data_IF_999221536058
#
_entry.id   IF_999221536058
#
_cell.length_a   1.000
_cell.length_b   1.000
_cell.length_c   1.000
_cell.angle_alpha   90.00
_cell.angle_beta   90.00
_cell.angle_gamma   90.00
#
_symmetry.space_group_name_H-M   'P 1'
#
loop_
_entity.id
_entity.type
_entity.pdbx_description
1 polymer ?
#
# COMPACT_ATOMS: atom_id res chain seq x y z
N UNK A 1 -13.25 -6.00 30.61
CA UNK A 1 -12.38 -5.39 30.05
C UNK A 1 -13.11 -3.78 29.65
N UNK A 2 -12.71 -2.53 30.58
CA UNK A 2 -12.68 -1.16 30.45
C UNK A 2 -12.07 -0.97 28.76
N UNK A 3 -12.75 -0.61 28.19
CA UNK A 3 -12.47 0.38 26.77
C UNK A 3 -11.92 1.55 27.29
N UNK A 4 -10.43 1.80 27.33
CA UNK A 4 -10.42 2.88 27.09
C UNK A 4 -10.79 4.21 26.22
N UNK A 5 -10.93 5.09 26.84
CA UNK A 5 -10.79 6.66 25.85
C UNK A 5 -10.22 6.88 24.77
N UNK A 6 -8.70 5.82 24.95
CA UNK A 6 -7.78 5.88 23.33
C UNK A 6 -8.62 4.80 22.41
N UNK A 7 -8.66 3.40 23.21
CA UNK A 7 -9.70 2.74 22.32
C UNK A 7 -11.28 3.01 21.00
N UNK A 8 -11.34 3.77 21.96
CA UNK A 8 -12.56 4.56 21.72
C UNK A 8 -12.69 5.50 20.53
N UNK A 9 -11.45 6.35 20.86
CA UNK A 9 -11.14 6.98 19.61
C UNK A 9 -10.48 6.26 18.14
N UNK A 10 -9.45 5.35 18.54
CA UNK A 10 -8.75 4.55 17.54
C UNK A 10 -10.20 4.15 16.49
N UNK A 11 -11.23 3.09 17.28
CA UNK A 11 -11.92 2.78 16.51
C UNK A 11 -12.90 3.79 15.96
N UNK A 12 -13.55 5.12 16.45
CA UNK A 12 -13.95 5.96 15.56
C UNK A 12 -13.31 6.48 14.78
N UNK A 13 -11.97 6.43 14.35
CA UNK A 13 -11.05 6.89 13.27
C UNK A 13 -11.76 6.28 12.44
N UNK A 14 -11.23 4.41 12.72
CA UNK A 14 -10.94 3.36 11.93
C UNK A 14 -12.40 3.19 10.98
N UNK A 15 -13.50 3.35 11.84
CA UNK A 15 -14.99 3.35 11.44
C UNK A 15 -14.72 4.67 10.23
N UNK A 16 -14.50 5.87 10.53
CA UNK A 16 -14.58 6.88 9.52
C UNK A 16 -13.99 6.30 8.18
N UNK A 17 -12.28 6.06 8.49
CA UNK A 17 -11.23 5.66 7.47
C UNK A 17 -11.95 4.92 6.73
N UNK A 18 -12.97 3.78 6.78
CA UNK A 18 -12.91 2.86 6.15
C UNK A 18 -14.40 2.95 5.55
N UNK A 19 -15.68 4.17 6.07
CA UNK A 19 -16.82 4.99 5.61
C UNK A 19 -15.96 5.69 4.12
N UNK A 20 -14.72 6.47 4.72
CA UNK A 20 -14.34 7.74 3.61
C UNK A 20 -14.23 6.27 2.32
N UNK A 21 -12.75 5.16 2.79
CA UNK A 21 -12.67 4.83 1.17
C UNK A 21 -13.40 3.95 0.39
N UNK A 22 -14.79 3.76 0.88
CA UNK A 22 -15.91 3.04 0.19
C UNK A 22 -16.64 4.41 -0.46
N UNK A 23 -16.30 5.37 -0.12
CA UNK A 23 -17.32 7.39 -0.78
C UNK A 23 -16.37 7.15 -1.81
N UNK A 24 -15.19 7.53 -1.01
CA UNK A 24 -14.08 7.91 -2.36
C UNK A 24 -13.86 6.51 -3.48
N UNK A 25 -14.37 5.64 -3.35
CA UNK A 25 -13.94 4.42 -4.17
C UNK A 25 -14.89 4.43 -4.96
N UNK A 26 -16.30 5.00 -4.70
CA UNK A 26 -17.37 4.87 -5.60
C UNK A 26 -17.32 6.25 -5.95
N UNK A 27 -17.32 7.54 -5.88
CA UNK A 27 -17.59 8.53 -6.01
C UNK A 27 -16.45 9.43 -7.08
N UNK A 28 -14.85 8.91 -6.13
CA UNK A 28 -13.64 9.63 -6.45
C UNK A 28 -13.94 10.83 -5.53
N UNK A 29 -12.64 11.38 -5.16
CA UNK A 29 -11.93 12.91 -4.55
C UNK A 29 -12.96 13.87 -4.36
N UNK A 30 -13.67 14.47 -5.80
CA UNK A 30 -14.21 15.57 -5.78
C UNK A 30 -15.50 15.70 -5.61
N UNK A 31 -15.90 14.48 -6.06
CA UNK A 31 -17.60 14.04 -6.07
C UNK A 31 -18.07 14.17 -4.35
N UNK A 32 -16.67 13.01 -3.96
CA UNK A 32 -17.29 12.33 -2.60
C UNK A 32 -17.73 13.94 -1.28
N UNK A 33 -18.54 13.70 -0.57
CA UNK A 33 -19.33 14.12 0.25
C UNK A 33 -18.73 13.30 1.61
N UNK A 34 -18.25 14.69 2.50
CA UNK A 34 -17.93 14.82 3.87
C UNK A 34 -19.32 13.98 4.81
N UNK A 35 -20.22 14.89 4.35
CA UNK A 35 -21.38 14.44 5.14
C UNK A 35 -22.22 12.61 4.82
N UNK A 36 -21.70 12.40 3.24
CA UNK A 36 -21.66 10.57 3.24
C UNK A 36 -20.97 9.90 3.64
N UNK A 37 -20.32 10.45 4.19
CA UNK A 37 -18.75 9.87 4.80
C UNK A 37 -19.36 9.27 6.11
N UNK A 38 -19.92 10.40 6.89
CA UNK A 38 -20.15 10.49 8.58
C UNK A 38 -21.62 9.40 8.58
N UNK A 39 -22.23 9.79 7.42
CA UNK A 39 -23.96 9.38 7.59
C UNK A 39 -23.44 7.19 7.20
N UNK A 40 -22.27 6.93 6.68
CA UNK A 40 -22.10 5.56 6.38
C UNK A 40 -21.59 5.17 7.34
N UNK A 41 -20.51 5.80 7.69
CA UNK A 41 -19.95 5.60 9.17
C UNK A 41 -20.47 5.83 10.29
N UNK A 42 -22.08 6.29 10.23
CA UNK A 42 -22.83 6.42 11.61
C UNK A 42 -22.85 6.86 12.89
N UNK A 43 -21.86 8.30 12.51
CA UNK A 43 -21.02 9.06 13.61
C UNK A 43 -21.67 10.66 12.72
N UNK A 44 -20.87 11.49 13.22
CA UNK A 44 -20.85 12.97 13.11
C UNK A 44 -19.70 13.90 12.83
N UNK A 45 -20.13 14.59 11.83
CA UNK A 45 -19.73 15.70 11.19
C UNK A 45 -18.21 16.28 12.16
N UNK A 46 -18.75 16.47 13.60
CA UNK A 46 -17.51 17.09 14.95
C UNK A 46 -16.72 15.87 14.93
N UNK A 47 -16.93 14.41 14.91
CA UNK A 47 -16.22 13.36 15.14
C UNK A 47 -15.23 13.13 13.68
N UNK A 48 -15.56 13.77 12.18
CA UNK A 48 -14.84 13.73 11.77
C UNK A 48 -13.84 14.62 11.41
N UNK A 49 -14.09 15.95 11.72
CA UNK A 49 -13.34 16.85 11.92
C UNK A 49 -12.37 17.18 12.79
N UNK A 50 -12.43 16.18 14.22
CA UNK A 50 -11.61 16.01 15.29
C UNK A 50 -11.03 15.38 14.79
N UNK A 51 -11.14 14.08 14.06
CA UNK A 51 -9.77 12.98 13.38
C UNK A 51 -9.23 13.52 12.19
N UNK A 52 -10.10 14.10 11.60
CA UNK A 52 -9.28 14.50 10.45
C UNK A 52 -8.85 15.85 9.61
N UNK A 53 -9.79 16.66 10.52
CA UNK A 53 -9.96 18.47 10.40
C UNK A 53 -9.71 18.75 9.19
N UNK A 54 -10.03 18.07 7.82
CA UNK A 54 -10.48 17.99 6.61
C UNK A 54 -10.79 16.85 6.12
N UNK A 55 -11.73 17.37 4.74
CA UNK A 55 -11.69 16.44 3.23
C UNK A 55 -10.52 15.90 3.24
N UNK A 56 -9.62 16.57 2.96
CA UNK A 56 -7.98 16.50 2.29
C UNK A 56 -7.48 15.90 3.41
N UNK A 57 -7.02 16.08 4.92
CA UNK A 57 -7.23 15.28 5.72
C UNK A 57 -7.53 13.81 5.89
N UNK A 58 -8.76 13.36 5.65
CA UNK A 58 -9.19 12.29 5.32
C UNK A 58 -8.45 11.27 4.09
N UNK A 59 -8.17 12.21 3.18
CA UNK A 59 -7.39 11.85 1.93
C UNK A 59 -6.29 11.38 2.37
N UNK A 60 -5.42 12.04 2.71
CA UNK A 60 -3.62 11.81 3.36
C UNK A 60 -4.39 10.74 4.43
N UNK A 61 -4.78 10.56 5.59
CA UNK A 61 -4.83 9.81 6.17
C UNK A 61 -4.68 8.12 5.42
N UNK A 62 -5.80 8.10 4.38
CA UNK A 62 -6.01 7.16 3.49
C UNK A 62 -4.53 6.43 2.84
N UNK A 63 -4.34 7.70 1.94
CA UNK A 63 -2.78 7.76 1.37
C UNK A 63 -1.95 7.26 2.23
N UNK A 64 -1.40 7.38 3.69
CA UNK A 64 -0.95 7.31 4.22
C UNK A 64 -0.82 5.45 5.36
N UNK A 65 -2.27 5.47 5.26
CA UNK A 65 -2.30 3.87 5.93
C UNK A 65 -1.86 2.62 5.00
N UNK A 66 -1.56 3.26 3.97
CA UNK A 66 -1.12 1.84 2.95
C UNK A 66 -0.12 0.45 4.03
N UNK A 67 1.02 0.93 3.93
CA UNK A 67 2.23 0.14 4.76
C UNK A 67 2.13 -0.12 6.27
N UNK A 68 0.94 0.74 7.23
CA UNK A 68 0.78 0.03 8.62
C UNK A 68 0.10 -1.05 8.40
N UNK A 69 -0.74 -1.40 7.53
CA UNK A 69 -1.73 -2.79 7.16
C UNK A 69 -1.23 -3.79 6.72
N UNK A 70 0.58 -3.88 5.80
CA UNK A 70 1.22 -4.69 5.55
C UNK A 70 2.39 -5.35 6.09
N UNK A 71 2.97 -4.35 6.94
CA UNK A 71 4.01 -5.11 7.53
C UNK A 71 3.69 -6.17 8.55
N UNK A 72 2.88 -5.72 9.34
CA UNK A 72 2.73 -6.40 10.69
C UNK A 72 2.54 -8.03 10.35
N UNK A 73 2.05 -8.28 8.97
CA UNK A 73 1.73 -9.75 8.62
C UNK A 73 2.93 -10.90 8.26
N UNK A 74 4.09 -10.13 8.35
CA UNK A 74 5.06 -10.48 7.77
C UNK A 74 6.13 -11.00 8.32
N UNK A 75 6.90 -12.05 8.42
CA UNK A 75 8.08 -12.79 8.98
C UNK A 75 9.15 -12.49 8.25
N UNK A 76 9.21 -12.81 7.19
CA UNK A 76 10.36 -12.75 6.71
C UNK A 76 11.62 -11.72 6.35
N UNK A 77 12.74 -11.44 6.07
CA UNK A 77 13.51 -10.36 6.27
C UNK A 77 14.27 -10.27 4.74
N UNK A 78 15.10 -9.23 4.96
CA UNK A 78 15.93 -8.90 3.65
C UNK A 78 15.08 -8.67 2.12
N UNK A 79 15.41 -9.24 1.18
CA UNK A 79 14.99 -9.14 0.12
C UNK A 79 13.72 -10.32 0.01
N UNK A 80 13.58 -11.30 0.96
CA UNK A 80 12.37 -11.90 0.70
C UNK A 80 10.98 -11.40 1.42
N UNK A 81 11.51 -10.33 2.40
CA UNK A 81 10.44 -9.44 3.18
C UNK A 81 9.99 -8.00 1.56
N UNK A 82 10.86 -7.77 0.83
CA UNK A 82 10.60 -7.04 -0.13
C UNK A 82 9.59 -7.69 -1.14
N UNK A 83 10.03 -9.25 -1.15
CA UNK A 83 8.75 -9.83 -2.34
C UNK A 83 7.22 -9.84 -1.74
N UNK A 84 7.48 -10.48 -0.10
CA UNK A 84 6.44 -10.60 0.52
C UNK A 84 5.37 -9.46 0.39
N UNK A 85 6.14 -8.32 0.88
CA UNK A 85 5.37 -6.70 1.02
C UNK A 85 4.72 -6.76 -0.72
N UNK A 86 5.00 -7.35 -1.09
CA UNK A 86 4.32 -6.89 -2.80
C UNK A 86 3.27 -7.69 -2.93
N UNK A 87 3.55 -9.16 -2.57
CA UNK A 87 2.62 -10.28 -2.67
C UNK A 87 1.33 -10.08 -2.13
N UNK A 88 1.54 -9.84 -0.61
CA UNK A 88 0.24 -8.77 -0.08
C UNK A 88 -0.22 -7.99 -0.35
N UNK A 89 0.40 -6.69 -0.97
CA UNK A 89 -0.32 -5.38 -1.50
C UNK A 89 -0.86 -6.14 -2.56
N UNK A 90 -0.44 -6.78 -3.47
CA UNK A 90 -1.20 -7.55 -4.93
C UNK A 90 -2.76 -8.31 -4.75
N UNK A 91 -2.40 -9.39 -3.28
CA UNK A 91 -3.55 -9.46 -2.96
C UNK A 91 -4.22 -9.03 -2.10
N UNK A 92 -3.92 -7.67 -1.35
CA UNK A 92 -5.13 -7.20 -0.86
C UNK A 92 -5.64 -6.20 -1.65
N UNK A 93 -4.96 -5.69 -2.22
CA UNK A 93 -5.93 -4.70 -3.59
C UNK A 93 -6.96 -5.63 -4.39
N UNK A 94 -7.52 -6.55 -4.18
CA UNK A 94 -8.35 -7.44 -4.39
C UNK A 94 -9.32 -6.78 -3.48
N UNK A 95 -9.33 -6.69 -2.41
CA UNK A 95 -10.81 -6.54 -1.32
C UNK A 95 -10.89 -5.52 -0.18
N UNK A 96 -9.57 -4.92 -0.04
CA UNK A 96 -9.16 -3.92 0.96
C UNK A 96 -9.64 -2.76 0.63
N UNK A 97 -10.42 -1.84 0.66
CA UNK A 97 -10.91 -0.52 0.88
C UNK A 97 -10.39 0.42 0.95
N UNK A 98 -9.63 0.39 2.23
CA UNK A 98 -8.92 1.41 2.37
C UNK A 98 -7.35 1.14 1.74
N UNK A 99 -6.71 0.66 1.51
CA UNK A 99 -5.76 -0.19 0.31
C UNK A 99 -5.84 0.08 -0.63
N UNK A 100 -6.98 0.02 -1.50
CA UNK A 100 -7.69 0.32 -2.78
C UNK A 100 -7.45 2.29 -2.63
N UNK A 101 -8.31 2.50 -1.75
CA UNK A 101 -8.71 3.73 -1.96
C UNK A 101 -7.58 5.00 -1.94
N UNK A 102 -6.68 4.48 -0.72
CA UNK A 102 -5.48 4.84 -0.74
C UNK A 102 -4.62 5.02 -1.68
N UNK A 103 -4.53 4.15 -2.59
CA UNK A 103 -3.79 4.02 -3.97
C UNK A 103 -4.24 4.83 -5.11
N UNK A 104 -5.45 4.65 -5.31
CA UNK A 104 -6.23 5.46 -5.90
C UNK A 104 -5.99 7.16 -6.11
N UNK A 105 -6.36 7.39 -4.82
CA UNK A 105 -6.36 9.04 -4.43
C UNK A 105 -4.71 9.32 -4.42
N UNK A 106 -3.74 8.68 -4.15
CA UNK A 106 -2.50 8.63 -4.77
C UNK A 106 -1.91 8.70 -6.20
N UNK A 107 -2.33 8.31 -7.12
CA UNK A 107 -2.18 8.24 -8.16
C UNK A 107 -3.07 9.57 -9.04
N UNK A 108 -4.52 9.95 -8.31
CA UNK A 108 -5.47 10.82 -8.60
C UNK A 108 -4.82 12.41 -8.66
N UNK A 109 -4.30 12.24 -7.54
CA UNK A 109 -4.16 14.01 -6.60
C UNK A 109 -3.74 14.81 -7.49
N UNK A 110 -2.83 14.45 -8.38
CA UNK A 110 -2.56 15.98 -9.21
C UNK A 110 -3.74 16.14 -10.15
N UNK A 111 -5.08 15.63 -10.58
CA UNK A 111 -6.11 15.69 -10.88
C UNK A 111 -7.23 16.73 -9.89
N UNK A 112 -6.57 16.23 -8.71
CA UNK A 112 -7.24 17.29 -7.36
C UNK A 112 -6.41 18.97 -7.25
N UNK A 113 -5.46 18.94 -7.88
CA UNK A 113 -4.13 20.23 -7.50
C UNK A 113 -3.35 19.96 -6.24
N UNK A 114 -3.44 18.75 -5.88
CA UNK A 114 -2.32 18.34 -4.44
C UNK A 114 -1.20 17.88 -5.81
N UNK A 115 -0.03 18.02 -5.23
CA UNK A 115 1.33 17.15 -5.64
C UNK A 115 2.24 16.54 -4.56
N UNK A 116 1.88 15.67 -3.96
CA UNK A 116 2.19 15.07 -2.89
C UNK A 116 3.18 13.86 -2.41
N UNK A 117 4.11 13.45 -3.28
CA UNK A 117 4.81 12.71 -3.30
C UNK A 117 5.39 11.60 -1.82
N UNK A 118 4.39 12.33 -0.74
CA UNK A 118 4.63 11.20 0.56
C UNK A 118 4.29 10.42 1.16
N UNK A 119 3.40 9.81 -0.16
CA UNK A 119 2.90 8.25 0.65
C UNK A 119 3.91 7.42 -0.35
N UNK A 120 4.17 7.66 -1.62
CA UNK A 120 5.05 6.95 -2.35
C UNK A 120 6.53 6.89 -1.60
N UNK A 121 6.90 8.19 -1.38
CA UNK A 121 8.14 8.26 -0.49
C UNK A 121 8.35 7.32 0.41
N UNK A 122 7.32 6.95 1.33
CA UNK A 122 7.45 6.28 2.52
C UNK A 122 7.27 4.65 2.17
N UNK A 123 6.55 4.57 0.60
CA UNK A 123 7.00 3.23 0.79
C UNK A 123 8.41 2.42 -0.26
N UNK A 124 8.97 4.18 -1.09
CA UNK A 124 10.53 4.09 -1.76
C UNK A 124 11.36 3.80 -0.10
N UNK A 125 11.25 4.16 0.94
CA UNK A 125 11.91 4.24 1.75
C UNK A 125 11.88 2.95 3.02
N UNK A 126 10.66 2.27 2.62
CA UNK A 126 10.12 1.29 3.15
C UNK A 126 11.07 0.06 2.69
N UNK A 127 10.96 0.12 1.14
CA UNK A 127 11.77 -0.95 0.29
C UNK A 127 13.05 -0.49 0.38
N UNK A 128 13.79 0.53 0.53
CA UNK A 128 14.80 0.84 0.16
C UNK A 128 15.81 -0.09 1.76
N UNK A 129 15.02 0.47 3.27
CA UNK A 129 15.17 -0.49 4.26
C UNK A 129 15.61 -1.82 4.55
N UNK A 130 14.85 -2.63 3.61
CA UNK A 130 14.63 -3.89 3.35
C UNK A 130 15.71 -4.32 2.39
N UNK A 131 16.13 -3.64 1.39
CA UNK A 131 17.44 -4.00 0.26
C UNK A 131 18.38 -3.41 1.05
N UNK A 132 18.98 -2.64 1.87
CA UNK A 132 19.84 -2.28 2.80
C UNK A 132 20.06 -3.75 3.41
N UNK A 133 18.95 -3.73 4.44
CA UNK A 133 19.66 -5.07 5.14
C UNK A 133 19.88 -6.54 4.03
N UNK A 134 19.23 -6.13 3.12
CA UNK A 134 19.66 -7.55 1.76
C UNK A 134 20.50 -7.55 1.35
N UNK A 135 21.40 -6.44 1.27
CA UNK A 135 22.62 -6.27 0.74
C UNK A 135 23.80 -6.67 1.82
N UNK A 136 23.61 -5.98 2.99
CA UNK A 136 24.57 -6.38 4.30
C UNK A 136 24.27 -7.85 4.11
N UNK A 137 23.69 -8.69 3.77
CA UNK A 137 23.23 -9.93 4.05
C UNK A 137 23.84 -10.85 2.43
N UNK A 138 24.46 -10.31 1.69
CA UNK A 138 25.01 -10.35 0.50
C UNK A 138 23.94 -10.99 -0.47
N UNK A 139 22.48 -10.41 -0.20
CA UNK A 139 21.90 -10.96 -0.99
C UNK A 139 21.65 -10.29 -2.27
N UNK A 140 22.02 -9.10 -2.62
CA UNK A 140 22.17 -8.52 -3.65
C UNK A 140 23.73 -8.42 -4.35
N UNK A 141 23.83 -8.12 -5.76
CA UNK A 141 25.14 -7.99 -6.40
C UNK A 141 25.86 -6.50 -6.13
N UNK A 142 27.23 -6.78 -5.97
CA UNK A 142 27.53 -5.34 -5.32
C UNK A 142 27.18 -4.20 -6.28
N UNK A 143 27.04 -4.29 -7.93
CA UNK A 143 26.68 -2.88 -8.61
C UNK A 143 25.40 -2.22 -8.10
N UNK A 144 24.40 -3.06 -7.38
CA UNK A 144 23.20 -2.84 -7.44
C UNK A 144 22.25 -2.03 -5.90
N UNK A 145 22.44 -0.51 -6.73
CA UNK A 145 21.78 0.49 -5.72
C UNK A 145 20.59 0.23 -5.15
N UNK A 146 20.27 -0.19 -3.74
CA UNK A 146 18.70 -0.29 -2.97
C UNK A 146 18.15 0.70 -3.75
N UNK A 147 18.10 2.06 -3.67
CA UNK A 147 17.28 3.18 -3.76
C UNK A 147 16.57 3.54 -5.23
N UNK A 148 17.58 3.04 -5.95
CA UNK A 148 17.47 2.81 -7.81
C UNK A 148 16.28 1.82 -7.31
N UNK A 149 16.54 0.16 -6.99
CA UNK A 149 15.46 -0.71 -7.10
C UNK A 149 14.19 -0.27 -6.65
N UNK A 150 14.20 0.41 -5.02
CA UNK A 150 13.12 0.38 -4.54
C UNK A 150 12.56 1.50 -5.10
N UNK A 151 12.96 2.68 -5.86
CA UNK A 151 12.36 3.34 -6.58
C UNK A 151 11.44 2.50 -7.78
N UNK A 152 12.27 1.62 -8.71
CA UNK A 152 11.62 1.06 -9.52
C UNK A 152 10.27 0.29 -9.47
N UNK A 153 10.30 -0.91 -8.15
CA UNK A 153 9.90 -1.22 -7.46
C UNK A 153 8.20 -0.52 -7.43
N UNK A 154 8.50 0.41 -6.34
CA UNK A 154 7.21 1.32 -6.45
C UNK A 154 6.52 1.91 -7.54
N UNK A 155 7.37 2.31 -8.57
CA UNK A 155 7.21 3.19 -9.78
C UNK A 155 5.94 1.96 -10.73
N UNK A 156 6.91 0.30 -10.97
CA UNK A 156 6.30 -0.76 -11.35
C UNK A 156 5.11 -1.16 -10.68
N UNK A 157 5.49 -1.17 -9.51
CA UNK A 157 3.67 -1.25 -8.61
C UNK A 157 2.46 -0.51 -8.99
N UNK A 158 3.00 0.93 -8.90
CA UNK A 158 1.87 1.78 -9.80
C UNK A 158 1.39 1.88 -10.77
N UNK A 159 2.15 1.50 -11.51
CA UNK A 159 1.77 1.19 -12.78
C UNK A 159 1.09 0.04 -13.36
N UNK A 160 1.64 -0.69 -13.10
CA UNK A 160 0.83 -2.08 -13.27
C UNK A 160 -0.86 -2.44 -12.37
N UNK A 161 -0.96 -1.47 -11.62
CA UNK A 161 -2.32 -1.71 -10.93
C UNK A 161 -3.10 -1.00 -11.07
N UNK A 162 -2.56 0.20 -12.31
CA UNK A 162 -3.57 1.24 -12.84
C UNK A 162 -3.72 -0.04 -13.96
N UNK A 163 -3.02 -0.45 -15.10
CA UNK A 163 -3.05 -1.38 -15.69
C UNK A 163 -3.76 -2.81 -15.92
N UNK A 164 -3.72 -3.12 -14.33
CA UNK A 164 -4.81 -4.61 -13.97
C UNK A 164 -5.91 -4.20 -13.77
N UNK A 165 -5.80 -2.89 -13.13
CA UNK A 165 -7.46 -2.37 -13.08
C UNK A 165 -8.50 -2.92 -14.21
N UNK A 166 -7.92 -1.53 -15.37
CA UNK A 166 -8.71 -0.91 -16.26
C UNK A 166 -9.15 -2.49 -17.47
N UNK A 167 -8.01 -3.46 -16.80
CA UNK A 167 -7.75 -4.53 -18.31
C UNK A 167 -8.40 -5.40 -17.46
N UNK A 168 -8.35 -6.17 -16.08
CA UNK A 168 -9.35 -6.92 -15.31
C UNK A 168 -9.70 -6.93 -14.07
N UNK A 169 -9.91 -5.81 -13.53
CA UNK A 169 -10.72 -5.10 -12.77
C UNK A 169 -9.66 -5.86 -11.09
N UNK A 170 -8.59 -5.51 -11.47
CA UNK A 170 -7.10 -6.35 -10.70
C UNK A 170 -6.93 -8.06 -10.66
N UNK A 171 -7.92 -8.88 -11.46
CA UNK A 171 -8.07 -10.26 -11.28
C UNK A 171 -6.57 -10.99 -11.85
N UNK A 172 -5.63 -10.24 -12.12
CA UNK A 172 -4.15 -10.38 -12.89
C UNK A 172 -3.27 -9.88 -12.16
N UNK A 173 -3.09 -9.01 -11.19
CA UNK A 173 -2.46 -8.24 -10.53
C UNK A 173 -1.35 -8.82 -9.33
N UNK A 174 -1.93 -9.99 -8.74
CA UNK A 174 -0.78 -10.81 -8.62
C UNK A 174 0.22 -11.53 -9.65
N UNK A 175 -0.39 -11.75 -10.56
CA UNK A 175 0.66 -12.68 -11.64
C UNK A 175 1.00 -11.93 -12.06
N UNK A 176 1.40 -10.48 -12.47
CA UNK A 176 2.11 -9.26 -12.72
C UNK A 176 2.83 -9.23 -11.77
N UNK A 177 2.51 -9.20 -10.94
CA UNK A 177 3.65 -9.19 -9.44
C UNK A 177 4.78 -10.18 -9.67
N UNK A 178 4.33 -11.12 -10.00
CA UNK A 178 5.50 -12.68 -9.80
C UNK A 178 6.16 -12.46 -11.19
N UNK A 179 5.31 -11.72 -12.05
CA UNK A 179 6.63 -11.71 -13.40
C UNK A 179 7.44 -10.77 -13.17
N UNK A 180 7.10 -9.30 -12.54
CA UNK A 180 7.58 -8.48 -12.46
C UNK A 180 9.20 -9.27 -11.69
N UNK A 181 9.01 -9.70 -10.50
CA UNK A 181 10.08 -10.30 -9.78
C UNK A 181 10.68 -10.94 -10.39
N UNK A 182 9.70 -11.96 -11.31
CA UNK A 182 10.76 -13.32 -11.92
C UNK A 182 11.75 -12.31 -13.32
N UNK A 183 11.49 -11.09 -13.55
CA UNK A 183 12.46 -10.47 -14.45
C UNK A 183 13.48 -9.46 -13.68
N UNK A 184 12.78 -9.37 -12.44
CA UNK A 184 13.62 -8.50 -11.49
C UNK A 184 15.19 -9.07 -10.66
N UNK A 185 14.34 -9.99 -10.83
CA UNK A 185 15.52 -11.35 -9.25
C UNK A 185 17.40 -11.38 -10.25
N UNK A 186 16.84 -12.06 -11.33
CA UNK A 186 18.08 -12.50 -11.72
C UNK A 186 19.15 -10.95 -12.40
N UNK A 187 18.49 -10.01 -12.31
CA UNK A 187 19.58 -8.82 -12.53
C UNK A 187 20.15 -8.17 -11.36
N UNK A 188 19.23 -8.03 -10.09
CA UNK A 188 19.88 -7.88 -9.12
C UNK A 188 20.57 -8.89 -7.86
N UNK A 189 20.17 -9.83 -8.04
CA UNK A 189 20.22 -10.78 -7.34
C UNK A 189 21.55 -11.80 -8.00
N UNK A 190 22.30 -12.36 -7.32
CA UNK A 190 23.88 -13.54 -7.58
C UNK A 190 22.93 -14.30 -7.72
N UNK A 191 23.77 -15.46 -8.74
CA UNK A 191 22.79 -16.21 -8.87
C UNK A 191 22.77 -17.53 -8.37
N UNK A 192 23.25 -17.46 -7.29
CA UNK A 192 23.40 -18.60 -5.97
C UNK A 192 22.09 -18.32 -5.16
N UNK A 193 21.64 -17.31 -4.96
CA UNK A 193 21.04 -16.68 -4.28
C UNK A 193 19.21 -16.79 -4.62
N UNK A 194 19.20 -16.73 -5.82
CA UNK A 194 17.83 -16.54 -6.99
C UNK A 194 17.24 -17.36 -6.15
N UNK A 195 17.45 -18.96 -6.36
CA UNK A 195 16.88 -20.01 -5.94
C UNK A 195 16.39 -19.91 -4.66
N UNK A 196 17.09 -19.17 -3.67
CA UNK A 196 16.34 -18.81 -2.14
C UNK A 196 15.16 -17.70 -1.65
N UNK A 197 14.71 -16.95 -3.34
CA UNK A 197 14.06 -16.13 -3.10
C UNK A 197 12.56 -16.49 -3.91
N UNK A 198 11.53 -17.09 -2.90
CA UNK A 198 10.63 -17.78 -3.53
C UNK A 198 9.18 -16.22 -3.88
N UNK A 199 9.10 -16.45 -4.78
CA UNK A 199 8.40 -15.57 -5.50
C UNK A 199 6.74 -16.36 -5.32
N UNK A 200 5.70 -17.23 -5.35
CA UNK A 200 4.67 -17.90 -4.46
C UNK A 200 3.74 -16.93 -4.37
N UNK A 201 2.44 -17.01 -5.06
CA UNK A 201 1.60 -16.61 -4.08
C UNK A 201 1.09 -17.32 -2.87
N UNK A 202 1.35 -18.55 -2.88
CA UNK A 202 1.26 -19.21 -1.58
C UNK A 202 1.42 -18.84 -0.23
N UNK A 203 2.52 -18.04 -0.05
CA UNK A 203 3.51 -17.07 1.04
C UNK A 203 2.64 -16.15 1.57
N UNK A 204 1.27 -15.48 0.80
CA UNK A 204 0.57 -14.15 1.22
C UNK A 204 -0.06 -15.24 2.47
N UNK A 205 0.18 -14.33 3.88
CA UNK A 205 -1.02 -15.13 4.70
C UNK A 205 -2.43 -14.79 4.04
N UNK A 206 -3.33 -16.20 4.43
CA UNK A 206 -4.22 -16.29 4.78
C UNK A 206 -4.98 -15.70 5.93
N UNK A 207 -5.73 -14.63 6.16
CA UNK A 207 -6.37 -13.67 7.40
C UNK A 207 -7.70 -15.14 7.83
#
# INVERSE_FOLDING_TARGET
MTTTRSDRAARTRQRLLLAAAEVFEEAGYERAAVTRIVERAGLTLGALYFHFGSKQGVAEALMNAQSETIEPLLRSTGLQRLVDITLVWAHRMQYDPILRAGVRLAVEQGSHGMNDATSFEAWRELMRGHLETARDEGELKEAVDPDRVAKFVVGACTGMQVYSYLATGRADLMERTCDMWSLLLPSIVPEEVVDNISVDPGRVPTS
#
